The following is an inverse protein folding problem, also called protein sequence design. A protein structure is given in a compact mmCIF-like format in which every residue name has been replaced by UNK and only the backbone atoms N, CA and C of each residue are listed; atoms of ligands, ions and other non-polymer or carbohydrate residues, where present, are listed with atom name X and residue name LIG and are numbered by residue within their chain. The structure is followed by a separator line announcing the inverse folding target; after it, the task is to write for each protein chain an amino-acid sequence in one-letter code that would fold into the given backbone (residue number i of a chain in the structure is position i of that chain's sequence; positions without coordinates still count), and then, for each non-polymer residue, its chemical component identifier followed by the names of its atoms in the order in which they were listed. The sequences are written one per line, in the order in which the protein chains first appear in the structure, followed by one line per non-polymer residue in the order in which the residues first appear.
data_IF_290087855787
#
_entry.id   IF_290087855787
#
_cell.length_a   1.000
_cell.length_b   1.000
_cell.length_c   1.000
_cell.angle_alpha   90.00
_cell.angle_beta   90.00
_cell.angle_gamma   90.00
#
_symmetry.space_group_name_H-M   'P 1'
#
loop_
_entity.id
_entity.type
_entity.pdbx_description
1 polymer ?
#
# COMPACT_ATOMS: atom_id res chain seq x y z
N UNK A 1 -0.18 -8.53 8.11
CA UNK A 1 0.81 -9.71 7.37
C UNK A 1 2.15 -8.80 6.82
N UNK A 2 3.05 -9.54 7.29
CA UNK A 2 4.29 -8.90 7.49
C UNK A 2 5.46 -8.77 6.30
N UNK A 3 4.79 -9.33 5.15
CA UNK A 3 5.85 -9.40 3.83
C UNK A 3 4.07 -8.78 2.71
N UNK A 4 4.85 -8.52 1.84
CA UNK A 4 3.88 -8.10 0.37
C UNK A 4 4.35 -9.37 -0.31
N UNK A 5 3.29 -10.00 -0.60
CA UNK A 5 3.40 -10.98 -1.55
C UNK A 5 2.05 -10.86 -2.61
N UNK A 6 1.31 -9.88 -2.59
CA UNK A 6 -0.03 -9.42 -3.36
C UNK A 6 -0.73 -8.14 -3.25
N UNK A 7 -0.97 -7.12 -4.12
CA UNK A 7 -1.46 -5.86 -4.33
C UNK A 7 -3.16 -6.49 -3.71
N UNK A 8 -3.13 -7.19 -3.79
CA UNK A 8 -5.11 -7.23 -3.25
C UNK A 8 -4.85 -8.40 -1.83
N UNK A 9 -6.23 -7.53 -1.35
CA UNK A 9 -6.29 -8.58 -0.01
C UNK A 9 -6.58 -9.95 -0.56
N UNK A 10 -6.42 -11.17 0.53
CA UNK A 10 -7.09 -12.50 0.44
C UNK A 10 -7.37 -13.43 1.79
N UNK A 11 -8.05 -14.05 1.32
CA UNK A 11 -8.66 -15.05 2.65
C UNK A 11 -7.44 -16.08 3.08
N UNK A 12 -7.43 -16.48 4.19
CA UNK A 12 -6.05 -17.90 4.53
C UNK A 12 -7.09 -18.37 5.49
N UNK A 13 -6.99 -19.44 5.51
CA UNK A 13 -7.47 -20.45 6.34
C UNK A 13 -6.75 -20.27 7.74
N UNK A 14 -7.28 -20.61 9.14
CA UNK A 14 -6.86 -20.08 10.20
C UNK A 14 -6.98 -22.01 11.28
N UNK A 15 -5.95 -22.60 11.53
CA UNK A 15 -6.27 -23.35 12.72
C UNK A 15 -7.78 -23.77 13.73
N UNK A 16 -8.40 -22.44 13.60
CA UNK A 16 -10.00 -22.29 14.23
C UNK A 16 -10.86 -22.83 13.04
N UNK A 17 -10.37 -22.69 11.79
CA UNK A 17 -11.52 -22.80 10.73
C UNK A 17 -12.15 -21.41 10.53
N UNK A 18 -11.81 -20.41 11.18
CA UNK A 18 -12.78 -19.06 10.89
C UNK A 18 -11.65 -18.43 9.87
N UNK A 19 -12.37 -17.46 9.00
CA UNK A 19 -11.73 -17.03 7.64
C UNK A 19 -10.86 -15.93 8.53
N UNK A 20 -9.67 -15.98 7.72
CA UNK A 20 -8.81 -14.42 8.09
C UNK A 20 -8.59 -13.56 6.82
N UNK A 21 -8.41 -12.11 6.69
CA UNK A 21 -7.66 -11.85 5.53
C UNK A 21 -6.25 -11.59 6.15
N UNK A 22 -5.69 -11.34 4.71
CA UNK A 22 -4.38 -10.75 4.59
C UNK A 22 -4.66 -9.65 4.06
N UNK A 23 -4.04 -8.30 4.51
CA UNK A 23 -3.37 -7.02 3.93
C UNK A 23 -2.26 -6.80 3.82
N UNK A 24 -1.91 -7.13 2.96
CA UNK A 24 0.00 -7.67 2.76
C UNK A 24 0.50 -6.40 3.24
N UNK A 25 1.74 -6.00 4.04
CA UNK A 25 2.64 -5.10 3.96
C UNK A 25 3.73 -5.07 3.32
N UNK A 26 4.16 -3.83 2.79
CA UNK A 26 5.71 -4.07 2.11
C UNK A 26 7.23 -3.37 2.80
N UNK A 27 7.93 -4.67 2.53
CA UNK A 27 9.33 -3.88 2.95
C UNK A 27 10.10 -2.90 1.56
N UNK A 28 9.55 -3.25 0.04
CA UNK A 28 10.09 -2.38 -1.07
C UNK A 28 9.70 -0.92 -0.96
N UNK A 29 8.07 -0.75 -0.71
CA UNK A 29 7.43 0.80 -0.95
C UNK A 29 7.58 1.08 1.00
N UNK A 30 8.82 1.76 1.35
CA UNK A 30 9.19 1.99 2.78
C UNK A 30 10.36 2.84 3.20
N UNK A 31 10.22 3.55 3.92
CA UNK A 31 10.56 4.59 4.34
C UNK A 31 11.84 4.12 4.53
N UNK A 32 12.69 3.01 4.96
CA UNK A 32 13.75 2.40 5.12
C UNK A 32 14.48 2.19 3.95
N UNK A 33 13.87 2.37 2.74
CA UNK A 33 14.41 2.71 1.52
C UNK A 33 15.35 3.52 1.09
N UNK A 34 14.80 4.67 1.48
CA UNK A 34 16.02 5.92 1.89
C UNK A 34 17.59 5.61 2.20
N UNK A 35 17.29 4.75 3.35
CA UNK A 35 18.28 4.47 4.51
C UNK A 35 19.52 3.62 3.25
N UNK A 36 18.59 1.93 3.10
CA UNK A 36 19.29 1.37 2.29
C UNK A 36 19.91 1.58 0.32
N UNK A 37 19.48 2.46 0.19
CA UNK A 37 19.62 2.88 -1.19
C UNK A 37 20.14 4.23 -1.49
N UNK A 38 20.02 5.25 -0.32
CA UNK A 38 20.72 6.39 -0.37
C UNK A 38 20.06 7.54 -0.94
N UNK A 39 18.38 7.34 -0.76
CA UNK A 39 17.83 7.97 -1.95
C UNK A 39 17.83 9.94 -1.24
N UNK A 40 17.25 10.70 -1.93
CA UNK A 40 17.14 12.06 -1.17
C UNK A 40 15.86 11.94 -1.48
N UNK A 41 14.72 13.28 -1.28
CA UNK A 41 13.21 13.45 -1.41
C UNK A 41 12.87 12.96 -2.59
N UNK A 42 13.65 13.65 -3.61
CA UNK A 42 13.26 13.33 -5.43
C UNK A 42 13.14 11.97 -5.72
N UNK A 43 14.06 11.14 -5.17
CA UNK A 43 14.26 9.52 -5.46
C UNK A 43 12.96 8.83 -4.63
N UNK A 44 12.92 9.12 -3.21
CA UNK A 44 11.87 8.83 -2.39
C UNK A 44 10.28 8.92 -3.40
N UNK A 45 10.23 9.93 -3.43
CA UNK A 45 8.96 10.40 -4.43
C UNK A 45 8.51 10.11 -5.42
N UNK A 46 9.76 9.52 -6.49
CA UNK A 46 9.72 8.95 -7.65
C UNK A 46 9.05 7.29 -7.20
N UNK A 47 9.40 6.47 -6.21
CA UNK A 47 9.69 5.30 -5.53
C UNK A 47 7.96 5.13 -5.29
N UNK A 48 7.58 6.32 -4.31
CA UNK A 48 6.08 6.33 -4.04
C UNK A 48 5.21 6.37 -5.51
N UNK A 49 5.27 7.55 -6.62
CA UNK A 49 4.57 7.60 -7.55
C UNK A 49 4.87 6.55 -8.53
N UNK A 50 5.78 6.12 -9.00
CA UNK A 50 6.08 4.94 -10.08
C UNK A 50 5.08 3.62 -9.73
N UNK A 51 5.59 3.27 -8.28
CA UNK A 51 4.50 2.59 -7.25
C UNK A 51 3.03 2.53 -7.56
N UNK A 52 2.23 4.13 -7.43
CA UNK A 52 1.44 4.32 -7.39
C UNK A 52 0.72 3.84 -8.60
N UNK A 53 1.59 4.83 -9.85
CA UNK A 53 0.72 4.85 -11.11
C UNK A 53 0.53 3.43 -11.62
N UNK A 54 1.87 2.59 -11.51
CA UNK A 54 1.60 1.24 -12.05
C UNK A 54 0.35 1.03 -11.35
N UNK A 55 -0.43 0.64 -9.99
CA UNK A 55 -0.66 -0.18 -9.36
C UNK A 55 -2.63 0.00 -9.43
N UNK A 56 -2.64 1.94 -10.04
CA UNK A 56 -3.75 2.46 -10.31
C UNK A 56 -3.74 2.08 -11.79
N UNK A 57 -3.15 1.93 -12.72
CA UNK A 57 -3.25 1.35 -13.88
C UNK A 57 -4.06 -0.02 -13.80
N UNK A 58 -3.51 -0.80 -13.43
CA UNK A 58 -4.01 -2.18 -12.92
C UNK A 58 -5.33 -2.30 -12.22
N UNK A 59 -5.52 -1.70 -11.78
CA UNK A 59 -6.51 -1.25 -10.71
C UNK A 59 -8.35 -0.83 -11.41
N UNK A 60 -7.55 -0.49 -12.84
CA UNK A 60 -8.81 0.01 -14.31
C UNK A 60 -9.60 -1.90 -14.42
N UNK A 61 -8.70 -3.01 -13.74
CA UNK A 61 -9.31 -4.42 -14.22
C UNK A 61 -9.77 -5.11 -13.42
N UNK A 62 -9.12 -4.41 -11.85
CA UNK A 62 -9.23 -5.36 -10.86
C UNK A 62 -9.01 -4.64 -9.51
N UNK A 63 -9.45 -4.21 -8.15
CA UNK A 63 -8.93 -3.28 -7.08
C UNK A 63 -7.92 -3.75 -6.96
N UNK A 64 -6.86 -2.30 -6.43
CA UNK A 64 -5.44 -2.84 -6.31
C UNK A 64 -5.50 -1.95 -4.87
N UNK A 65 -4.71 -2.38 -3.95
CA UNK A 65 -4.42 -1.51 -2.61
C UNK A 65 -2.53 -1.00 -2.67
N UNK A 66 -2.72 0.01 -2.05
CA UNK A 66 -1.14 0.38 -2.01
C UNK A 66 -0.93 1.14 0.09
N UNK A 67 0.52 0.53 0.28
CA UNK A 67 0.55 1.19 1.54
C UNK A 67 1.95 1.42 1.22
N UNK A 68 2.39 2.31 2.55
CA UNK A 68 3.51 2.48 2.58
C UNK A 68 4.15 2.48 4.01
N UNK A 69 4.99 1.58 3.88
CA UNK A 69 5.89 1.66 5.68
C UNK A 69 6.21 2.76 6.28
N UNK A 70 6.22 3.27 7.01
CA UNK A 70 6.52 4.32 7.54
C UNK A 70 6.95 4.62 9.01
N UNK A 71 8.25 4.91 9.34
CA UNK A 71 8.89 4.80 10.53
C UNK A 71 8.99 6.47 11.13
N UNK A 72 8.67 7.09 12.42
CA UNK A 72 8.63 8.42 12.40
C UNK A 72 10.50 8.80 12.69
N UNK A 73 11.08 7.79 12.98
CA UNK A 73 12.39 8.77 12.93
C UNK A 73 13.04 8.36 11.55
N UNK A 74 12.55 7.91 10.75
CA UNK A 74 13.15 7.74 9.39
C UNK A 74 12.57 8.94 8.89
N UNK A 75 11.45 8.89 8.60
CA UNK A 75 10.19 9.35 7.32
C UNK A 75 10.44 11.08 7.50
N UNK A 76 10.03 11.34 9.25
CA UNK A 76 9.76 12.51 9.95
C UNK A 76 11.37 13.82 9.69
N UNK A 77 12.23 12.87 9.14
CA UNK A 77 13.52 14.15 8.96
C UNK A 77 12.77 15.06 7.77
N UNK A 78 13.03 16.61 7.80
CA UNK A 78 12.50 17.59 7.17
C UNK A 78 13.01 17.67 5.46
N UNK A 79 14.15 16.91 5.40
CA UNK A 79 14.24 16.64 4.19
C UNK A 79 13.95 15.30 3.42
N UNK A 80 13.32 14.15 4.00
CA UNK A 80 12.57 13.15 3.59
C UNK A 80 11.07 13.57 3.73
N UNK A 81 10.18 13.80 4.27
CA UNK A 81 8.78 13.98 5.03
C UNK A 81 8.32 14.81 3.70
N UNK A 82 9.25 15.77 3.03
CA UNK A 82 8.72 16.74 1.80
C UNK A 82 7.94 15.20 0.64
N UNK A 83 9.12 14.12 0.70
CA UNK A 83 8.34 13.29 -0.45
C UNK A 83 7.59 12.00 -0.30
N UNK A 84 7.35 12.38 1.12
CA UNK A 84 5.80 11.91 1.31
C UNK A 84 4.17 12.87 1.96
N UNK A 85 4.86 14.16 1.72
CA UNK A 85 3.72 15.01 1.59
C UNK A 85 3.47 15.58 0.15
N UNK A 86 4.45 15.74 -0.62
CA UNK A 86 4.15 15.80 -2.18
C UNK A 86 3.38 14.18 -3.00
N UNK A 87 4.15 13.00 -2.17
CA UNK A 87 3.30 11.69 -2.73
C UNK A 87 1.65 11.53 -2.27
N UNK A 88 1.30 12.63 -1.02
CA UNK A 88 -0.16 12.57 -0.60
C UNK A 88 -0.52 13.05 -1.72
N UNK A 89 -0.31 14.62 -1.63
CA UNK A 89 -0.81 15.97 -2.70
C UNK A 89 -1.28 14.68 -4.02
N UNK A 90 -0.16 14.54 -4.87
CA UNK A 90 -0.08 13.50 -5.86
C UNK A 90 -1.46 12.24 -5.77
N UNK A 91 -0.84 11.61 -5.00
CA UNK A 91 -2.33 10.63 -5.08
C UNK A 91 -3.49 11.45 -4.30
N UNK A 92 -3.92 12.45 -4.01
CA UNK A 92 -4.95 13.43 -3.84
C UNK A 92 -5.45 14.05 -4.75
N UNK A 93 -4.81 14.09 -6.12
CA UNK A 93 -5.07 14.62 -7.07
C UNK A 93 -5.82 13.79 -8.25
N UNK A 94 -6.21 12.31 -7.77
CA UNK A 94 -6.81 11.23 -7.74
C UNK A 94 -8.23 10.79 -7.30
N UNK A 95 -9.72 11.16 -7.82
CA UNK A 95 -11.02 11.23 -7.20
C UNK A 95 -11.26 9.98 -6.95
N UNK A 96 -11.02 9.12 -7.31
CA UNK A 96 -11.12 7.83 -7.25
C UNK A 96 -10.25 6.46 -6.68
N UNK A 97 -9.68 7.64 -5.90
CA UNK A 97 -8.91 6.80 -4.37
C UNK A 97 -9.47 6.80 -2.90
N UNK A 98 -9.79 4.98 -3.16
CA UNK A 98 -10.23 5.03 -1.47
C UNK A 98 -9.13 5.28 -0.11
N UNK A 99 -9.12 6.49 0.10
CA UNK A 99 -8.15 6.43 1.38
C UNK A 99 -8.99 5.79 2.40
N UNK A 100 -8.35 5.21 2.90
CA UNK A 100 -8.89 4.06 3.98
C UNK A 100 -7.56 3.44 5.42
N UNK A 101 -8.21 2.48 5.93
CA UNK A 101 -7.53 1.73 6.88
C UNK A 101 -7.47 0.50 6.82
N UNK A 102 -6.36 -0.41 6.86
CA UNK A 102 -6.33 -1.64 6.57
C UNK A 102 -7.19 -2.60 7.06
N UNK A 103 -7.45 -2.12 8.12
CA UNK A 103 -8.76 -2.78 9.08
C UNK A 103 -10.21 -2.41 8.54
N UNK A 104 -10.79 -1.24 7.67
CA UNK A 104 -11.71 -1.29 6.64
C UNK A 104 -11.43 -2.04 5.38
N UNK A 105 -10.32 -2.10 5.21
CA UNK A 105 -10.30 -3.02 3.54
C UNK A 105 -10.56 -4.48 4.15
N UNK A 106 -9.86 -5.51 5.44
CA UNK A 106 -10.05 -6.73 5.72
C UNK A 106 -11.77 -6.30 5.84
N UNK A 107 -12.62 -6.13 6.48
CA UNK A 107 -13.94 -5.85 6.43
C UNK A 107 -14.86 -5.93 5.16
N UNK A 108 -14.48 -4.80 4.42
CA UNK A 108 -14.90 -5.23 2.59
C UNK A 108 -14.68 -5.81 2.07
N UNK A 109 -13.28 -6.65 2.69
CA UNK A 109 -13.20 -8.04 1.50
C UNK A 109 -13.30 -9.04 2.13
N UNK A 110 -14.04 -9.07 3.15
CA UNK A 110 -14.60 -10.59 4.29
C UNK A 110 -16.00 -10.48 3.44
N UNK A 111 -16.82 -9.08 3.11
CA UNK A 111 -18.29 -9.18 2.49
C UNK A 111 -18.04 -9.23 0.88
N UNK A 112 -17.06 -8.99 0.37
CA UNK A 112 -17.36 -8.70 -1.18
C UNK A 112 -16.03 -9.84 -1.55
N UNK A 113 -15.63 -10.81 -1.00
CA UNK A 113 -14.30 -11.22 -1.90
C UNK A 113 -14.57 -12.40 -2.95
N UNK A 114 -16.35 -12.83 -2.43
CA UNK A 114 -16.78 -14.03 -3.86
C UNK A 114 -17.03 -13.18 -4.93
N UNK A 115 -16.58 -11.90 -5.06
CA UNK A 115 -16.82 -11.15 -6.75
C UNK A 115 -15.08 -10.80 -7.07
N UNK A 116 -14.46 -11.25 -6.31
CA UNK A 116 -12.96 -11.09 -6.23
C UNK A 116 -12.03 -12.26 -6.37
N UNK A 117 -12.63 -13.26 -6.74
CA UNK A 117 -11.72 -14.50 -6.50
C UNK A 117 -11.50 -14.85 -8.04
N UNK A 118 -10.88 -14.77 -8.56
CA UNK A 118 -10.30 -15.05 -10.48
C UNK A 118 -10.90 -16.55 -10.09
N UNK A 119 -11.71 -16.72 -11.17
CA UNK A 119 -12.21 -17.91 -11.94
C UNK A 119 -11.13 -18.81 -12.85
#
# INVERSE_FOLDING_TARGET
TDLLNDDQPYLVQTRSGKPMVSVSYTSEVNDFSFLRQGLVAEGGLQMFQEQFDWLYEESASSGRFMNIGLHPHVIGQPYRIRALRDFIRYAKSHDDIWWTTREEIAEWYLENHESHIPI
#
